data_IF_862199620538
#
_entry.id   IF_862199620538
#
_cell.length_a   1.000
_cell.length_b   1.000
_cell.length_c   1.000
_cell.angle_alpha   90.00
_cell.angle_beta   90.00
_cell.angle_gamma   90.00
#
_symmetry.space_group_name_H-M   'P 1'
#
loop_
_entity.id
_entity.type
_entity.pdbx_description
1 polymer ?
#
# COMPACT_ATOMS: atom_id res chain seq x y z
N UNK A 1 8.05 -33.57 9.78
CA UNK A 1 6.41 -33.76 10.72
C UNK A 1 5.95 -32.64 10.28
N UNK A 2 4.88 -32.80 9.62
CA UNK A 2 3.94 -31.64 8.49
C UNK A 2 3.20 -31.03 9.16
N UNK A 3 2.85 -31.54 11.06
CA UNK A 3 2.66 -30.47 12.02
C UNK A 3 3.44 -29.36 12.02
N UNK A 4 4.58 -29.42 12.17
CA UNK A 4 5.98 -28.66 12.88
C UNK A 4 5.92 -27.34 11.13
N UNK A 5 5.82 -27.68 10.15
CA UNK A 5 6.15 -27.35 9.20
C UNK A 5 4.10 -26.39 8.54
N UNK A 6 3.51 -26.67 9.48
CA UNK A 6 1.86 -26.37 9.41
C UNK A 6 1.95 -24.94 10.22
N UNK A 7 2.35 -25.77 11.78
CA UNK A 7 2.12 -24.43 12.33
C UNK A 7 3.35 -23.49 12.48
N UNK A 8 4.69 -23.56 11.68
CA UNK A 8 5.65 -22.43 10.86
C UNK A 8 5.20 -21.79 9.85
N UNK A 9 4.48 -21.95 9.26
CA UNK A 9 3.75 -21.33 8.16
C UNK A 9 2.68 -20.10 9.16
N UNK A 10 1.61 -20.83 9.65
CA UNK A 10 0.80 -20.24 10.61
C UNK A 10 1.30 -19.04 11.21
N UNK A 11 2.57 -19.16 11.48
CA UNK A 11 3.37 -18.11 12.33
C UNK A 11 3.88 -17.36 11.85
N UNK A 12 4.89 -17.29 10.56
CA UNK A 12 5.03 -16.52 9.04
C UNK A 12 3.92 -15.47 9.11
N UNK A 13 2.79 -16.17 8.69
CA UNK A 13 1.65 -15.73 8.27
C UNK A 13 0.85 -14.90 8.80
N UNK A 14 1.15 -15.28 10.50
CA UNK A 14 -0.01 -14.67 11.96
C UNK A 14 1.06 -13.37 12.27
N UNK A 15 1.88 -13.06 12.07
CA UNK A 15 2.66 -11.95 11.74
C UNK A 15 2.33 -10.80 11.02
N UNK A 16 2.21 -10.88 9.54
CA UNK A 16 1.64 -10.17 8.71
C UNK A 16 0.35 -10.20 9.40
N UNK A 17 -0.74 -10.67 9.36
CA UNK A 17 -2.07 -10.61 9.65
C UNK A 17 -2.10 -9.58 11.43
N UNK A 18 -1.12 -10.11 12.17
CA UNK A 18 -1.20 -9.24 13.19
C UNK A 18 -1.13 -7.12 13.20
N UNK A 19 0.12 -7.71 12.17
CA UNK A 19 0.84 -6.02 11.61
C UNK A 19 -1.09 -4.98 10.64
N UNK A 20 -0.89 -5.83 10.16
CA UNK A 20 -2.37 -5.64 8.85
C UNK A 20 -3.60 -4.82 10.39
N UNK A 21 -3.49 -5.86 10.81
CA UNK A 21 -5.05 -5.38 12.00
C UNK A 21 -4.24 -4.47 12.73
N UNK A 22 -2.94 -4.50 13.11
CA UNK A 22 -2.33 -3.43 14.25
C UNK A 22 -2.67 -1.70 13.66
N UNK A 23 -2.62 -1.99 11.93
CA UNK A 23 -1.96 -0.68 11.18
C UNK A 23 -3.39 0.19 10.92
N UNK A 24 -4.02 -1.28 10.43
CA UNK A 24 -5.63 -0.58 10.00
C UNK A 24 -6.83 0.04 11.45
N UNK A 25 -6.12 -0.40 12.27
CA UNK A 25 -6.86 0.08 13.68
C UNK A 25 -6.78 1.22 13.86
N UNK A 26 -5.03 1.44 14.03
CA UNK A 26 -4.72 2.89 14.10
C UNK A 26 -5.35 3.90 13.18
N UNK A 27 -5.18 3.20 11.88
CA UNK A 27 -5.36 4.38 10.54
C UNK A 27 -7.43 4.57 11.07
N UNK A 28 -7.95 3.66 11.21
CA UNK A 28 -9.30 3.34 12.00
C UNK A 28 -9.70 4.79 12.56
N UNK A 29 -8.87 4.37 13.81
CA UNK A 29 -8.87 5.54 15.07
C UNK A 29 -8.94 6.35 14.62
N UNK A 30 -7.69 7.35 14.08
CA UNK A 30 -7.62 8.48 13.35
C UNK A 30 -8.61 9.00 12.34
N UNK A 31 -9.30 8.38 11.18
CA UNK A 31 -10.22 8.71 10.70
C UNK A 31 -11.53 9.16 11.50
N UNK A 32 -11.90 8.25 12.50
CA UNK A 32 -13.01 8.41 13.12
C UNK A 32 -12.75 9.86 14.49
N UNK A 33 -11.57 10.21 14.66
CA UNK A 33 -11.21 11.63 14.91
C UNK A 33 -10.95 12.44 14.15
N UNK A 34 -11.47 12.24 12.78
CA UNK A 34 -11.50 13.65 11.58
C UNK A 34 -10.04 13.96 11.80
N UNK A 35 -9.17 13.10 12.01
CA UNK A 35 -7.55 13.49 11.65
C UNK A 35 -6.95 14.28 10.05
N UNK A 36 -7.83 13.40 9.47
CA UNK A 36 -7.36 14.06 8.12
C UNK A 36 -8.13 14.91 7.26
N UNK A 37 -8.97 15.51 8.31
CA UNK A 37 -9.46 16.98 8.05
C UNK A 37 -8.23 17.85 7.81
N UNK A 38 -7.18 17.70 8.83
CA UNK A 38 -5.92 18.66 8.42
C UNK A 38 -5.73 18.98 7.15
N UNK A 39 -5.68 18.00 6.41
CA UNK A 39 -5.23 17.46 4.83
C UNK A 39 -6.32 18.42 4.10
N UNK A 40 -7.64 17.55 4.25
CA UNK A 40 -8.44 18.34 4.06
C UNK A 40 -8.64 20.11 3.77
N UNK A 41 -8.66 20.68 5.07
CA UNK A 41 -9.10 22.38 5.27
C UNK A 41 -8.21 22.73 4.60
N UNK A 42 -6.90 22.22 3.50
CA UNK A 42 -5.92 23.27 3.33
C UNK A 42 -6.12 23.09 1.79
N UNK A 43 -6.75 22.19 1.53
CA UNK A 43 -6.92 21.92 -0.03
C UNK A 43 -8.15 23.22 -0.27
N UNK A 44 -7.62 24.60 -0.99
CA UNK A 44 -8.58 25.46 -0.97
C UNK A 44 -9.16 25.62 -2.73
N UNK A 45 -8.11 25.35 -3.59
CA UNK A 45 -8.38 25.29 -5.41
C UNK A 45 -9.37 24.69 -6.03
N UNK A 46 -9.99 25.50 -6.84
CA UNK A 46 -10.92 24.88 -7.90
C UNK A 46 -10.24 23.91 -9.25
N UNK A 47 -9.04 24.40 -9.57
CA UNK A 47 -8.34 24.66 -10.68
C UNK A 47 -8.07 22.84 -10.87
N UNK A 48 -8.98 22.51 -11.95
CA UNK A 48 -8.43 20.73 -11.85
C UNK A 48 -7.43 20.17 -12.19
N UNK A 49 -6.56 20.66 -12.78
CA UNK A 49 -4.95 20.85 -13.05
C UNK A 49 -4.26 20.76 -11.22
N UNK A 50 -4.23 22.13 -10.75
CA UNK A 50 -3.29 22.72 -9.79
C UNK A 50 -4.06 20.92 -8.39
N UNK A 51 -5.58 21.33 -8.67
CA UNK A 51 -6.07 20.01 -7.75
C UNK A 51 -5.83 18.38 -7.84
N UNK A 52 -5.83 18.39 -8.95
CA UNK A 52 -5.23 16.77 -9.44
C UNK A 52 -3.27 16.94 -9.01
N UNK A 53 -2.61 17.28 -9.23
CA UNK A 53 -1.47 17.42 -8.79
C UNK A 53 -1.13 17.34 -7.32
N UNK A 54 -1.94 18.52 -6.81
CA UNK A 54 -2.10 18.18 -5.12
C UNK A 54 -2.20 16.96 -4.28
N UNK A 55 -2.93 16.19 -5.40
CA UNK A 55 -4.02 14.98 -4.62
C UNK A 55 -3.22 13.89 -4.67
N UNK A 56 -2.54 13.81 -6.12
CA UNK A 56 -1.34 12.75 -5.95
C UNK A 56 -0.46 13.00 -5.35
N UNK A 57 -0.06 14.07 -5.28
CA UNK A 57 1.68 14.36 -4.59
C UNK A 57 0.96 13.61 -3.04
N UNK A 58 -0.07 14.11 -2.36
CA UNK A 58 -0.27 13.92 -1.10
C UNK A 58 -0.85 12.61 -0.90
N UNK A 59 -1.62 11.60 -2.02
CA UNK A 59 -1.96 10.30 -2.17
C UNK A 59 -0.61 9.63 -2.15
N UNK A 60 0.31 10.07 -2.82
CA UNK A 60 1.72 9.86 -3.12
C UNK A 60 2.70 9.31 -1.64
N UNK A 61 2.59 10.54 -1.21
CA UNK A 61 3.37 10.56 0.40
C UNK A 61 2.29 9.99 1.87
N UNK A 62 1.63 10.19 1.72
CA UNK A 62 0.49 9.75 2.69
C UNK A 62 0.55 7.93 2.56
N UNK A 63 0.25 7.31 1.21
CA UNK A 63 0.57 5.97 1.01
C UNK A 63 1.76 5.40 1.58
N UNK A 64 3.50 5.93 1.66
CA UNK A 64 4.19 5.30 2.14
C UNK A 64 4.20 5.02 3.24
N UNK A 65 2.82 6.04 4.15
CA UNK A 65 2.90 5.66 5.56
C UNK A 65 1.72 4.77 6.19
N UNK A 66 0.90 4.99 5.33
CA UNK A 66 -0.48 4.31 5.81
C UNK A 66 -1.24 3.11 4.94
N UNK A 67 -0.27 2.64 4.20
CA UNK A 67 -1.17 1.91 3.37
C UNK A 67 -1.64 2.10 2.54
N UNK A 68 -1.85 1.43 1.27
CA UNK A 68 -2.32 1.93 -0.49
C UNK A 68 -3.83 2.12 -0.52
N UNK A 69 -4.79 1.14 0.64
CA UNK A 69 -6.21 0.78 0.59
C UNK A 69 -6.86 1.81 1.43
N UNK A 70 -5.87 1.98 3.13
CA UNK A 70 -6.53 2.95 2.94
C UNK A 70 -6.41 4.49 2.72
N UNK A 71 -5.28 4.78 2.51
CA UNK A 71 -5.13 6.00 1.94
C UNK A 71 -5.69 6.03 0.44
N UNK A 72 -6.54 5.13 -0.18
CA UNK A 72 -7.47 5.13 -1.56
C UNK A 72 -8.73 5.78 -0.91
N UNK A 73 -9.12 4.86 0.22
CA UNK A 73 -10.57 5.07 1.02
C UNK A 73 -10.19 6.51 1.45
N UNK A 74 -9.19 6.88 2.34
CA UNK A 74 -9.44 8.35 2.49
C UNK A 74 -9.53 9.75 1.52
N UNK A 75 -9.12 9.15 0.47
CA UNK A 75 -8.35 10.09 -0.77
C UNK A 75 -10.05 10.40 -1.81
N UNK A 76 -10.34 9.06 -1.72
CA UNK A 76 -12.28 8.92 -2.28
C UNK A 76 -12.67 9.56 -1.37
N UNK A 77 -13.12 9.53 0.01
CA UNK A 77 -13.64 10.41 0.79
C UNK A 77 -13.42 11.72 0.80
N UNK A 78 -12.06 12.21 0.79
CA UNK A 78 -12.12 13.65 0.57
C UNK A 78 -12.53 13.70 -0.98
N UNK A 79 -12.62 13.51 -1.89
CA UNK A 79 -12.36 13.54 -3.47
C UNK A 79 -13.97 13.43 -3.41
N UNK A 80 -15.12 13.38 -2.83
CA UNK A 80 -16.30 13.27 -2.74
C UNK A 80 -17.00 14.88 -2.08
N UNK A 81 -15.94 15.77 -1.50
CA UNK A 81 -16.12 16.91 -0.58
C UNK A 81 -15.41 18.14 -1.68
N UNK A 82 -14.35 17.68 -2.67
CA UNK A 82 -14.34 18.78 -3.26
C UNK A 82 -14.54 18.50 -5.08
N UNK A 83 -15.36 17.44 -5.19
CA UNK A 83 -15.53 17.40 -6.44
C UNK A 83 -17.06 17.05 -7.04
N UNK A 84 -17.86 17.68 -7.44
CA UNK A 84 -19.28 17.16 -7.46
C UNK A 84 -19.67 16.47 -8.93
N UNK A 85 -19.33 16.78 -9.89
CA UNK A 85 -19.07 16.04 -11.06
C UNK A 85 -18.71 14.49 -10.81
N UNK A 86 -19.21 13.69 -11.69
CA UNK A 86 -18.66 11.88 -11.12
C UNK A 86 -17.80 11.78 -12.14
N UNK A 87 -17.65 12.26 -13.56
CA UNK A 87 -16.75 11.79 -14.34
C UNK A 87 -15.38 12.01 -14.24
N UNK A 88 -15.18 13.22 -13.50
CA UNK A 88 -14.15 14.17 -12.92
C UNK A 88 -13.88 13.42 -11.62
N UNK A 89 -14.40 13.13 -10.72
CA UNK A 89 -14.14 11.91 -9.81
C UNK A 89 -13.55 10.83 -9.81
N UNK A 90 -14.24 9.97 -10.62
CA UNK A 90 -13.98 8.71 -11.49
C UNK A 90 -12.66 8.95 -12.12
N UNK A 91 -12.01 9.86 -12.59
CA UNK A 91 -10.61 10.36 -13.17
C UNK A 91 -9.65 10.35 -11.99
N UNK A 92 -9.89 11.69 -11.25
CA UNK A 92 -9.02 11.45 -9.76
C UNK A 92 -8.84 10.69 -9.25
N UNK A 93 -10.17 9.53 -9.18
CA UNK A 93 -9.60 8.36 -7.92
C UNK A 93 -9.03 7.43 -9.06
N UNK A 94 -9.20 7.56 -10.34
CA UNK A 94 -7.93 6.56 -11.02
C UNK A 94 -6.36 6.67 -10.52
N UNK A 95 -6.25 8.26 -10.12
CA UNK A 95 -5.13 8.79 -10.77
C UNK A 95 -4.78 8.68 -9.26
N UNK A 96 -5.39 8.81 -8.09
CA UNK A 96 -5.37 8.54 -6.62
C UNK A 96 -5.10 7.12 -6.55
N UNK A 97 -5.54 5.45 -6.94
CA UNK A 97 -5.19 4.52 -7.11
C UNK A 97 -3.95 4.51 -7.63
N UNK A 98 -3.45 5.53 -8.50
CA UNK A 98 -2.20 5.28 -9.38
C UNK A 98 -1.03 5.62 -8.35
N UNK A 99 -1.67 6.38 -8.13
CA UNK A 99 -0.33 7.50 -6.70
C UNK A 99 -0.74 7.05 -5.25
N UNK A 100 -1.13 6.11 -4.62
CA UNK A 100 -1.76 5.01 -3.76
C UNK A 100 -0.12 3.74 -3.86
N UNK A 101 -0.68 3.13 -5.24
CA UNK A 101 0.50 2.21 -5.16
C UNK A 101 1.43 2.47 -5.40
N UNK A 102 1.84 2.88 -6.33
CA UNK A 102 3.04 3.92 -6.45
C UNK A 102 3.89 4.15 -5.20
N UNK A 103 3.05 5.05 -4.16
CA UNK A 103 3.55 5.60 -3.09
C UNK A 103 3.58 4.56 -2.02
N UNK A 104 3.17 3.45 -2.19
CA UNK A 104 3.62 2.53 -1.24
C UNK A 104 4.37 1.72 -1.27
N UNK A 105 4.45 1.23 -2.92
CA UNK A 105 5.69 0.15 -3.49
C UNK A 105 7.18 0.64 -2.75
N UNK A 106 7.39 1.82 -2.77
CA UNK A 106 8.63 2.49 -2.39
C UNK A 106 8.68 2.30 -0.43
N UNK A 107 7.97 1.90 -0.02
CA UNK A 107 7.82 1.83 1.88
C UNK A 107 7.64 0.65 1.97
N UNK A 108 8.80 0.20 3.34
CA UNK A 108 8.76 -0.94 4.04
C UNK A 108 7.14 -0.88 4.51
N UNK A 109 6.50 -0.46 4.69
CA UNK A 109 4.92 0.07 5.28
C UNK A 109 3.75 0.01 4.56
N UNK A 110 3.99 0.59 3.19
CA UNK A 110 3.42 1.56 2.46
C UNK A 110 2.36 0.13 1.69
N UNK A 111 2.95 -1.20 1.27
CA UNK A 111 2.07 -1.61 0.53
C UNK A 111 1.79 -3.10 1.75
N UNK A 112 1.08 -3.85 1.57
CA UNK A 112 1.29 -5.32 2.32
C UNK A 112 2.56 -6.20 1.59
N UNK A 113 2.21 -6.02 0.15
CA UNK A 113 3.07 -6.50 -0.78
C UNK A 113 4.58 -6.07 0.00
N UNK A 114 4.67 -5.15 0.17
CA UNK A 114 6.47 -4.56 1.19
C UNK A 114 6.66 -4.81 2.52
N UNK A 115 5.27 -4.65 2.90
CA UNK A 115 5.72 -5.61 4.56
C UNK A 115 5.72 -7.14 4.48
N UNK A 116 5.31 -7.88 3.46
CA UNK A 116 5.75 -8.95 3.52
C UNK A 116 7.07 -9.78 2.99
N UNK A 117 7.78 -8.99 2.12
CA UNK A 117 9.32 -8.07 2.13
C UNK A 117 9.71 -8.44 3.12
N UNK A 118 9.66 -7.34 3.50
CA UNK A 118 10.24 -7.03 5.09
C UNK A 118 10.13 -7.68 6.05
N UNK A 119 9.19 -8.21 6.42
CA UNK A 119 9.08 -9.24 7.71
C UNK A 119 9.56 -10.66 7.22
N UNK A 120 9.68 -10.88 6.17
CA UNK A 120 10.59 -12.11 5.14
C UNK A 120 11.99 -11.97 5.83
N UNK A 121 12.53 -10.87 5.16
CA UNK A 121 13.65 -10.52 5.45
C UNK A 121 14.32 -10.26 4.03
N UNK A 122 13.52 -10.15 3.01
CA UNK A 122 14.26 -9.90 1.31
C UNK A 122 14.42 -8.76 1.50
N UNK A 123 13.84 -7.69 1.91
CA UNK A 123 14.06 -6.34 1.53
C UNK A 123 14.85 -5.33 3.07
N UNK A 124 15.13 -4.94 3.70
CA UNK A 124 15.19 -3.58 4.42
C UNK A 124 15.21 -2.54 4.31
N UNK A 125 14.30 -1.78 5.50
CA UNK A 125 13.78 -0.58 5.31
C UNK A 125 14.21 0.71 4.57
N UNK A 126 15.69 0.45 4.28
CA UNK A 126 16.36 2.03 4.09
C UNK A 126 16.67 1.61 2.37
N UNK A 127 16.83 0.31 2.23
CA UNK A 127 17.61 0.24 1.09
C UNK A 127 15.85 0.17 0.35
N UNK A 128 14.65 -0.38 0.28
CA UNK A 128 13.35 -0.14 -0.46
C UNK A 128 13.46 0.90 -0.64
N UNK A 129 13.66 2.19 -0.01
CA UNK A 129 12.88 3.31 -0.04
C UNK A 129 14.14 3.87 -0.86
N UNK A 130 15.87 3.65 -1.46
CA UNK A 130 16.57 4.19 -1.65
C UNK A 130 16.78 3.69 -3.05
N UNK A 131 16.30 2.29 -3.58
CA UNK A 131 16.02 1.85 -4.99
C UNK A 131 15.21 1.92 -5.43
N UNK A 132 13.67 2.40 -4.95
CA UNK A 132 12.37 2.43 -5.61
C UNK A 132 11.64 3.20 -5.47
N UNK A 133 12.26 4.61 -4.62
CA UNK A 133 11.54 6.00 -4.59
C UNK A 133 11.48 6.56 -5.89
N UNK A 134 12.48 6.57 -6.13
CA UNK A 134 12.90 7.65 -7.56
C UNK A 134 12.10 6.79 -9.06
N UNK A 135 12.08 5.43 -9.29
CA UNK A 135 11.17 4.57 -9.84
C UNK A 135 9.73 4.97 -9.67
N UNK A 136 9.18 4.73 -8.44
CA UNK A 136 7.93 5.03 -8.01
C UNK A 136 7.48 6.28 -7.71
N UNK A 137 8.12 7.23 -8.15
CA UNK A 137 7.93 8.87 -8.24
C UNK A 137 7.74 9.21 -9.61
N UNK A 138 8.59 8.53 -10.25
CA UNK A 138 8.64 8.80 -11.89
C UNK A 138 6.84 8.10 -12.58
N UNK A 139 6.72 6.37 -11.83
CA UNK A 139 5.48 5.99 -12.31
C UNK A 139 4.30 6.77 -11.61
N UNK A 140 4.15 7.98 -11.10
CA UNK A 140 3.24 8.57 -11.03
C UNK A 140 3.37 9.87 -11.47
N UNK A 141 4.44 10.46 -11.46
CA UNK A 141 5.00 11.79 -12.44
C UNK A 141 4.62 11.93 -13.58
N UNK A 142 5.18 10.43 -14.52
CA UNK A 142 4.76 10.58 -16.12
C UNK A 142 3.36 10.11 -15.97
N UNK A 143 2.37 10.02 -15.79
CA UNK A 143 1.17 9.55 -16.39
C UNK A 143 0.52 11.27 -15.62
N UNK A 144 0.78 11.53 -14.68
CA UNK A 144 0.29 12.98 -13.67
C UNK A 144 0.52 14.34 -14.91
N UNK A 145 1.86 13.92 -15.15
CA UNK A 145 2.33 15.39 -16.21
C UNK A 145 1.50 14.82 -17.49
N UNK A 146 1.47 13.66 -18.33
CA UNK A 146 0.81 13.75 -19.32
C UNK A 146 -0.78 13.95 -19.16
N UNK A 147 -1.79 13.70 -18.52
CA UNK A 147 -2.78 13.87 -17.97
C UNK A 147 -3.16 15.57 -17.36
N UNK A 148 -2.35 16.36 -17.30
CA UNK A 148 -2.24 17.71 -17.03
C UNK A 148 -2.55 18.51 -18.09
N UNK A 149 -2.37 18.04 -19.06
CA UNK A 149 -2.34 18.83 -20.72
C UNK A 149 -4.09 18.69 -20.85
N UNK A 150 -4.90 17.55 -20.74
CA UNK A 150 -6.21 17.03 -20.79
C UNK A 150 -6.82 17.62 -20.14
N UNK A 151 -6.69 17.91 -18.37
CA UNK A 151 -7.93 18.47 -18.16
C UNK A 151 -7.73 19.86 -18.32
N UNK A 152 -8.79 20.67 -18.14
CA UNK A 152 -8.86 21.96 -18.37
C UNK A 152 -9.95 22.29 -17.64
N UNK A 153 -9.93 23.65 -17.24
CA UNK A 153 -11.35 23.85 -16.18
C UNK A 153 -10.78 24.22 -14.77
N UNK A 154 -12.33 24.29 -13.89
CA UNK A 154 -12.38 23.90 -12.64
C UNK A 154 -13.67 23.05 -12.31
N UNK A 155 -13.31 22.92 -10.87
CA UNK A 155 -14.36 21.47 -10.42
C UNK A 155 -15.42 22.39 -9.86
N UNK A 156 -16.51 22.10 -9.64
CA UNK A 156 -17.69 22.08 -8.84
C UNK A 156 -17.31 21.25 -7.83
N UNK A 157 -18.09 22.47 -6.37
CA UNK A 157 -18.03 21.85 -5.23
C UNK A 157 -19.05 21.02 -4.91
N UNK A 158 -19.10 20.22 -4.36
CA UNK A 158 -20.93 19.87 -3.89
C UNK A 158 -21.86 21.22 -3.01
N UNK A 159 -22.41 21.41 -2.95
CA UNK A 159 -23.19 22.43 -2.23
C UNK A 159 -22.75 21.30 -0.53
N UNK A 160 -22.66 22.52 0.50
CA UNK A 160 -22.67 21.70 1.28
C UNK A 160 -23.68 21.40 2.40
N UNK A 161 -24.57 20.03 2.30
CA UNK A 161 -25.63 19.39 2.83
C UNK A 161 -24.42 19.97 4.12
N UNK A 162 -26.05 20.59 5.33
CA UNK A 162 -25.17 20.69 6.68
C UNK A 162 -25.70 18.90 7.06
N UNK A 163 -24.66 18.20 7.13
CA UNK A 163 -24.13 16.82 7.47
C UNK A 163 -25.25 17.25 8.83
N UNK A 164 -26.26 15.98 8.96
CA UNK A 164 -27.02 16.00 9.74
C UNK A 164 -25.91 15.65 11.26
N UNK A 165 -25.85 16.39 12.41
CA UNK A 165 -24.82 16.30 13.26
C UNK A 165 -24.56 15.32 13.34
N UNK A 166 -23.29 14.90 13.27
CA UNK A 166 -22.53 13.18 13.32
C UNK A 166 -22.71 13.89 15.03
N UNK A 167 -23.50 12.68 15.90
CA UNK A 167 -23.29 13.34 17.32
C UNK A 167 -21.69 13.22 18.10
N UNK A 168 -20.94 13.06 17.46
CA UNK A 168 -19.24 12.91 17.47
C UNK A 168 -19.01 14.60 17.93
N UNK A 169 -18.31 15.22 18.70
CA UNK A 169 -17.58 16.31 18.76
C UNK A 169 -16.25 16.21 19.08
N UNK A 170 -15.46 16.63 18.02
CA UNK A 170 -14.64 16.33 18.10
C UNK A 170 -13.66 17.48 18.08
N UNK A 171 -12.65 18.10 19.16
CA UNK A 171 -12.08 19.18 18.74
C UNK A 171 -10.88 19.08 17.80
N UNK A 172 -10.79 20.03 17.78
CA UNK A 172 -9.71 20.57 16.53
C UNK A 172 -8.28 19.72 17.09
N UNK A 173 -7.96 20.33 18.21
CA UNK A 173 -7.14 19.67 19.05
C UNK A 173 -6.77 18.07 19.22
N UNK A 174 -8.23 17.73 19.28
CA UNK A 174 -7.97 16.20 19.59
C UNK A 174 -7.40 15.67 18.62
N UNK A 175 -8.62 16.02 17.28
CA UNK A 175 -8.36 15.55 16.00
C UNK A 175 -6.67 15.59 15.53
N UNK A 176 -5.82 16.78 15.95
CA UNK A 176 -4.86 16.81 15.25
C UNK A 176 -3.77 16.14 16.60
N UNK A 177 -3.67 15.93 17.52
CA UNK A 177 -3.47 15.25 18.41
C UNK A 177 -3.14 13.65 17.79
N UNK A 178 -4.40 12.98 18.02
CA UNK A 178 -4.92 11.77 17.25
C UNK A 178 -4.20 11.54 15.69
N UNK A 179 -4.23 12.18 14.90
CA UNK A 179 -3.32 12.41 13.98
C UNK A 179 -1.88 12.07 13.67
N UNK A 180 -1.09 12.78 14.55
CA UNK A 180 0.18 13.07 14.70
C UNK A 180 0.66 11.89 15.63
N UNK A 181 -0.21 11.44 16.46
CA UNK A 181 -0.05 9.90 17.38
C UNK A 181 0.07 8.69 16.60
N UNK A 182 -1.15 9.00 15.25
CA UNK A 182 -2.00 7.68 15.10
C UNK A 182 -0.49 7.53 13.54
N UNK A 183 -0.60 8.80 12.90
CA UNK A 183 1.15 8.63 11.78
C UNK A 183 2.12 8.08 12.34
N UNK A 184 2.50 8.96 13.79
CA UNK A 184 3.80 8.85 14.16
C UNK A 184 4.02 7.37 14.79
N UNK A 185 2.88 6.76 15.21
CA UNK A 185 3.46 5.15 15.68
C UNK A 185 3.38 4.51 14.28
N UNK A 186 2.29 4.68 13.19
CA UNK A 186 3.13 3.78 12.11
C UNK A 186 4.74 4.07 11.39
N UNK A 187 5.01 5.13 11.51
CA UNK A 187 6.29 5.74 11.13
C UNK A 187 7.33 5.19 12.23
N UNK A 188 7.29 4.96 13.38
CA UNK A 188 7.71 4.56 14.11
C UNK A 188 8.43 2.79 14.02
N UNK A 189 7.57 2.25 13.44
CA UNK A 189 7.57 0.62 13.13
C UNK A 189 8.66 0.64 12.47
N UNK A 190 9.82 1.22 11.63
CA UNK A 190 10.84 1.22 10.75
C UNK A 190 11.85 0.85 11.58
N UNK A 191 11.81 2.20 12.48
CA UNK A 191 12.97 2.56 13.38
C UNK A 191 12.62 1.41 14.91
N UNK A 192 11.76 1.12 15.47
CA UNK A 192 11.65 -0.03 16.25
C UNK A 192 12.29 -1.14 15.72
N UNK A 193 12.03 -1.49 14.41
CA UNK A 193 12.76 -2.92 14.04
C UNK A 193 14.25 -2.18 13.89
N UNK A 194 14.88 -1.71 13.33
CA UNK A 194 15.73 -1.27 13.24
C UNK A 194 16.77 -1.37 14.43
N UNK A 195 15.88 -0.73 15.71
CA UNK A 195 16.79 -0.57 17.38
C UNK A 195 16.71 -1.98 17.89
N UNK A 196 15.64 -2.46 18.00
CA UNK A 196 15.47 -3.42 18.63
C UNK A 196 15.84 -4.67 18.36
N UNK A 197 15.44 -5.29 16.64
CA UNK A 197 15.66 -6.12 15.91
C UNK A 197 14.75 -6.99 15.93
N UNK A 198 13.25 -6.62 17.00
CA UNK A 198 12.18 -7.82 17.02
C UNK A 198 11.03 -7.09 15.91
N UNK A 199 10.40 -8.29 15.81
CA UNK A 199 9.34 -8.66 14.73
C UNK A 199 8.18 -6.97 14.54
N UNK A 200 8.43 -6.26 13.41
CA UNK A 200 7.43 -5.22 13.37
C UNK A 200 6.21 -4.99 13.96
N UNK A 201 5.37 -6.51 13.91
CA UNK A 201 4.12 -6.58 14.48
C UNK A 201 3.56 -6.20 16.03
N UNK A 202 5.32 -6.63 16.72
CA UNK A 202 5.15 -6.03 18.16
C UNK A 202 5.14 -4.21 18.52
N UNK A 203 6.10 -3.95 17.38
CA UNK A 203 5.86 -2.34 17.31
C UNK A 203 4.76 -1.83 17.15
N UNK A 204 3.81 -2.05 16.02
CA UNK A 204 2.49 -1.89 15.76
C UNK A 204 1.73 -1.93 16.62
N UNK A 205 1.75 -3.42 17.43
CA UNK A 205 0.97 -3.50 18.61
C UNK A 205 1.13 -2.43 19.47
N UNK A 206 2.39 -1.77 20.21
CA UNK A 206 2.77 -0.98 20.97
C UNK A 206 2.29 0.18 20.56
N UNK A 207 2.21 0.76 19.60
CA UNK A 207 1.54 2.46 19.10
C UNK A 207 0.26 2.03 18.77
N UNK A 208 -0.59 0.65 18.29
CA UNK A 208 -1.47 0.67 18.69
C UNK A 208 -1.90 0.81 20.39
N UNK A 209 -1.46 0.05 21.44
CA UNK A 209 -1.32 0.67 22.57
C UNK A 209 -1.27 1.41 23.04
N UNK A 210 -0.48 2.47 22.95
CA UNK A 210 -0.39 3.85 22.89
C UNK A 210 -1.73 4.60 22.37
N UNK A 211 -2.11 4.50 21.44
CA UNK A 211 -3.37 4.94 20.64
C UNK A 211 -4.52 4.88 21.88
N UNK A 212 -4.57 3.33 22.19
CA UNK A 212 -5.66 3.30 23.16
C UNK A 212 -5.64 3.73 24.20
N UNK A 213 -4.57 3.89 24.89
CA UNK A 213 -4.07 4.83 26.25
C UNK A 213 -5.00 6.35 26.22
N UNK A 214 -4.57 6.83 25.00
CA UNK A 214 -4.57 7.91 25.05
C UNK A 214 -5.94 8.31 24.32
N UNK A 215 -6.32 7.67 23.70
CA UNK A 215 -8.18 7.77 23.21
C UNK A 215 -8.96 7.72 24.54
N UNK A 216 -8.72 6.60 25.36
CA UNK A 216 -9.27 5.89 26.44
C UNK A 216 -9.64 7.51 27.65
N UNK A 217 -8.15 7.91 27.92
CA UNK A 217 -8.11 9.31 28.71
C UNK A 217 -8.65 10.62 27.93
N UNK A 218 -8.84 10.41 26.74
CA UNK A 218 -8.76 11.66 26.27
C UNK A 218 -10.70 11.69 26.29
N UNK A 219 -11.63 10.81 26.13
CA UNK A 219 -13.23 10.53 26.60
C UNK A 219 -13.39 9.87 27.62
N UNK A 220 -12.71 9.95 28.21
CA UNK A 220 -13.21 9.11 29.81
C UNK A 220 -14.44 9.83 31.04
N UNK A 221 -14.24 11.26 30.30
CA UNK A 221 -15.34 12.41 30.81
C UNK A 221 -16.40 12.64 29.69
N UNK A 222 -16.25 12.10 28.22
CA UNK A 222 -17.26 12.12 27.75
C UNK A 222 -17.83 10.85 27.37
N UNK A 223 -19.53 10.73 28.26
CA UNK A 223 -19.57 9.34 28.04
C UNK A 223 -20.32 9.05 26.42
N UNK A 224 -20.60 10.33 25.31
CA UNK A 224 -21.40 9.79 24.13
C UNK A 224 -20.28 9.13 23.36
N UNK A 225 -19.06 10.20 23.43
CA UNK A 225 -17.79 10.07 22.64
C UNK A 225 -17.27 8.35 22.61
N UNK A 226 -17.25 8.30 24.49
CA UNK A 226 -16.71 7.25 24.68
C UNK A 226 -17.03 5.73 24.21
N UNK A 227 -18.47 5.57 23.83
CA UNK A 227 -19.21 5.01 23.78
C UNK A 227 -18.39 4.42 21.91
N UNK A 228 -18.49 5.41 21.21
CA UNK A 228 -17.91 5.46 19.86
C UNK A 228 -16.65 5.25 19.53
N UNK A 229 -15.62 5.69 20.34
CA UNK A 229 -14.50 6.42 19.92
C UNK A 229 -13.53 5.68 20.94
N UNK A 230 -13.72 5.00 21.50
CA UNK A 230 -12.50 4.06 22.25
C UNK A 230 -12.17 3.19 21.48
N UNK A 231 -10.92 2.54 21.71
CA UNK A 231 -10.18 1.32 20.37
C UNK A 231 -11.49 -0.15 20.55
N UNK A 232 -11.99 -0.15 21.01
CA UNK A 232 -12.81 -1.31 21.15
C UNK A 232 -14.32 -1.36 20.08
N UNK A 233 -14.91 -0.20 20.38
CA UNK A 233 -15.61 0.20 19.31
C UNK A 233 -15.40 0.81 17.92
N UNK A 234 -14.09 0.88 18.05
CA UNK A 234 -13.24 0.89 16.50
C UNK A 234 -12.92 -0.02 16.32
N UNK A 235 -12.46 -0.78 16.76
CA UNK A 235 -11.85 -2.60 16.62
C UNK A 235 -12.66 -3.25 15.69
N UNK A 236 -14.62 -3.43 16.01
CA UNK A 236 -15.42 -3.98 15.41
C UNK A 236 -15.87 -3.09 14.45
N UNK A 237 -15.16 -1.78 14.07
CA UNK A 237 -14.90 -1.21 12.11
C UNK A 237 -14.08 -1.40 11.72
N UNK A 238 -13.19 -2.19 11.51
CA UNK A 238 -11.78 -2.63 11.03
C UNK A 238 -12.20 -3.80 10.25
N UNK A 239 -11.68 -3.79 9.07
CA UNK A 239 -11.93 -4.84 7.47
C UNK A 239 -11.32 -6.28 8.19
N UNK A 240 -12.57 -6.70 8.88
CA UNK A 240 -11.75 -7.87 9.50
C UNK A 240 -11.79 -9.40 8.36
N UNK A 241 -12.92 -9.09 7.44
CA UNK A 241 -12.58 -9.52 6.17
C UNK A 241 -11.93 -9.48 5.15
N UNK A 242 -11.42 -8.66 5.37
CA UNK A 242 -10.03 -8.25 4.20
C UNK A 242 -8.99 -9.07 4.68
N UNK A 243 -8.38 -9.13 6.37
CA UNK A 243 -7.54 -9.77 6.91
C UNK A 243 -7.50 -11.56 7.07
N UNK A 244 -8.99 -12.10 7.01
CA UNK A 244 -9.07 -13.36 7.02
C UNK A 244 -8.82 -13.33 5.34
N UNK A 245 -9.19 -12.83 4.07
CA UNK A 245 -8.85 -13.58 2.64
C UNK A 245 -7.72 -13.27 2.79
N UNK A 246 -6.63 -12.35 3.13
CA UNK A 246 -4.64 -11.99 3.20
C UNK A 246 -4.56 -14.13 3.64
N UNK A 247 -5.38 -14.15 5.33
CA UNK A 247 -5.07 -15.99 5.33
C UNK A 247 -5.67 -16.51 4.54
N UNK A 248 -6.58 -16.62 4.10
CA UNK A 248 -6.71 -17.62 3.14
C UNK A 248 -5.64 -17.32 1.61
N UNK A 249 -5.39 -16.75 1.19
CA UNK A 249 -4.27 -16.30 0.11
C UNK A 249 -3.19 -16.67 0.46
N UNK A 250 -2.68 -16.56 1.38
CA UNK A 250 -0.99 -16.74 1.99
C UNK A 250 -1.24 -18.66 2.42
N UNK A 251 -2.06 -18.57 2.97
CA UNK A 251 -2.48 -20.58 3.19
C UNK A 251 -2.25 -21.30 2.40
N UNK A 252 -3.38 -20.62 1.26
CA UNK A 252 -3.29 -21.28 -0.30
C UNK A 252 -2.02 -21.52 -1.12
N UNK A 253 -1.26 -20.27 -0.76
CA UNK A 253 0.34 -20.29 -1.34
C UNK A 253 1.41 -21.38 -0.47
N UNK A 254 1.29 -21.37 0.39
CA UNK A 254 2.28 -22.10 1.41
C UNK A 254 1.39 -23.54 1.28
N UNK A 255 0.73 -23.73 1.12
CA UNK A 255 0.20 -24.96 0.21
C UNK A 255 0.73 -25.50 -1.16
N UNK A 256 0.48 -24.72 -1.88
CA UNK A 256 0.97 -24.63 -3.13
C UNK A 256 2.91 -25.05 -3.34
N UNK A 257 3.36 -24.11 -2.56
CA UNK A 257 4.72 -24.29 -2.10
C UNK A 257 5.17 -25.48 -1.54
N UNK A 258 4.42 -26.07 -0.10
CA UNK A 258 4.76 -27.26 0.21
C UNK A 258 4.27 -28.79 -0.85
N UNK A 259 3.63 -28.49 -1.46
CA UNK A 259 3.24 -29.06 -2.99
C UNK A 259 4.11 -29.39 -3.99
N UNK A 260 5.35 -28.45 -3.69
CA UNK A 260 6.37 -27.94 -5.23
C UNK A 260 5.48 -27.49 -6.09
N UNK A 261 4.68 -27.04 -6.54
CA UNK A 261 4.11 -26.42 -7.50
C UNK A 261 5.02 -25.14 -7.92
N UNK A 262 5.08 -24.60 -6.84
CA UNK A 262 6.11 -23.12 -6.63
C UNK A 262 7.48 -23.34 -7.52
N UNK A 263 8.01 -24.23 -7.33
CA UNK A 263 9.35 -25.07 -7.55
C UNK A 263 9.24 -25.36 -9.12
N UNK A 264 7.76 -26.07 -9.48
CA UNK A 264 7.89 -26.28 -10.98
C UNK A 264 7.86 -25.05 -11.87
N UNK A 265 6.78 -24.51 -11.35
CA UNK A 265 7.03 -23.22 -12.18
C UNK A 265 7.67 -21.73 -11.90
N UNK A 266 9.33 -21.84 -11.48
CA UNK A 266 9.92 -21.31 -10.69
C UNK A 266 11.03 -21.62 -12.48
N UNK A 267 11.31 -22.72 -11.85
CA UNK A 267 12.27 -23.43 -13.17
C UNK A 267 11.36 -23.41 -14.80
N UNK A 268 10.71 -23.18 -14.94
CA UNK A 268 9.77 -22.37 -16.16
C UNK A 268 10.50 -20.97 -16.14
N UNK A 269 9.90 -20.34 -15.24
CA UNK A 269 10.37 -18.44 -15.53
C UNK A 269 11.65 -18.64 -15.84
N UNK A 270 12.67 -19.65 -15.22
CA UNK A 270 14.32 -19.54 -15.26
C UNK A 270 14.70 -19.34 -16.66
N UNK A 271 13.79 -19.99 -17.50
CA UNK A 271 14.21 -20.19 -18.85
C UNK A 271 14.08 -18.99 -19.70
N UNK A 272 13.69 -17.95 -19.22
CA UNK A 272 13.60 -16.57 -19.61
C UNK A 272 14.45 -15.66 -19.41
N UNK A 273 15.23 -16.15 -18.07
CA UNK A 273 16.49 -16.08 -17.41
C UNK A 273 16.87 -14.55 -17.55
N UNK A 274 16.13 -13.43 -17.26
CA UNK A 274 16.27 -12.01 -17.01
C UNK A 274 15.31 -11.88 -15.78
N UNK A 275 15.65 -11.41 -14.50
CA UNK A 275 15.18 -10.91 -13.56
C UNK A 275 14.39 -9.72 -13.60
N UNK A 276 14.80 -8.88 -14.48
CA UNK A 276 14.13 -7.44 -15.00
C UNK A 276 12.50 -8.06 -15.61
N UNK A 277 13.20 -9.26 -16.73
CA UNK A 277 12.10 -9.37 -18.04
C UNK A 277 10.53 -10.20 -16.92
N UNK A 278 10.81 -10.99 -15.98
CA UNK A 278 10.53 -11.96 -14.74
C UNK A 278 9.46 -10.85 -14.30
N UNK A 279 9.93 -10.31 -13.40
CA UNK A 279 9.76 -9.30 -12.39
C UNK A 279 8.62 -8.09 -12.98
N UNK A 280 8.84 -7.70 -14.80
CA UNK A 280 7.56 -6.80 -15.36
C UNK A 280 6.78 -7.98 -15.70
N UNK A 281 7.04 -8.88 -15.96
CA UNK A 281 5.68 -10.47 -16.58
C UNK A 281 4.74 -10.09 -14.69
N UNK A 282 5.33 -10.52 -13.97
CA UNK A 282 4.92 -10.93 -12.59
C UNK A 282 4.34 -9.84 -12.30
N UNK A 283 4.64 -7.70 -12.42
CA UNK A 283 3.89 -6.82 -12.12
C UNK A 283 2.50 -6.74 -13.23
N UNK A 284 2.88 -7.07 -14.55
CA UNK A 284 1.85 -7.22 -15.68
C UNK A 284 0.48 -7.90 -15.13
N UNK A 285 0.48 -9.18 -14.40
CA UNK A 285 -0.07 -10.20 -14.24
C UNK A 285 -0.75 -9.78 -12.90
N UNK A 286 -0.13 -9.23 -11.90
CA UNK A 286 -0.30 -8.15 -10.74
C UNK A 286 -1.56 -7.26 -11.28
N UNK A 287 -2.25 -7.26 -12.66
CA UNK A 287 -3.17 -6.50 -12.54
C UNK A 287 -4.23 -7.46 -13.19
N UNK A 288 -4.31 -8.25 -12.93
CA UNK A 288 -5.52 -9.40 -13.48
C UNK A 288 -5.79 -10.27 -11.97
N UNK A 289 -4.46 -10.42 -11.24
CA UNK A 289 -4.44 -11.04 -9.58
C UNK A 289 -3.92 -10.16 -8.96
N UNK A 290 -4.46 -10.23 -7.90
CA UNK A 290 -4.17 -9.14 -6.83
C UNK A 290 -2.74 -9.49 -6.19
N UNK A 291 -1.86 -8.15 -6.05
CA UNK A 291 -0.48 -8.31 -6.26
C UNK A 291 0.46 -9.00 -4.60
N UNK A 292 -0.84 -9.07 -4.01
CA UNK A 292 -0.52 -10.37 -2.89
C UNK A 292 -0.02 -11.34 -3.29
N UNK A 293 -1.10 -12.51 -3.68
CA UNK A 293 -0.48 -13.37 -3.74
C UNK A 293 0.43 -13.54 -4.67
N UNK A 294 0.82 -12.67 -5.80
CA UNK A 294 1.83 -13.08 -6.88
C UNK A 294 3.46 -12.49 -6.06
N UNK A 295 3.65 -11.66 -5.11
CA UNK A 295 4.54 -11.74 -3.81
C UNK A 295 4.64 -12.26 -3.35
N UNK A 296 3.95 -13.28 -2.90
CA UNK A 296 3.61 -14.49 -1.90
C UNK A 296 4.17 -15.79 -2.70
N UNK A 297 3.85 -15.78 -3.98
CA UNK A 297 4.22 -16.40 -4.60
C UNK A 297 5.86 -16.93 -5.14
N UNK A 298 5.68 -15.70 -5.22
CA UNK A 298 7.60 -15.22 -5.85
C UNK A 298 8.26 -15.52 -4.29
N UNK A 299 8.01 -14.97 -3.67
CA UNK A 299 9.07 -15.28 -2.04
C UNK A 299 8.87 -17.20 -2.15
N UNK A 300 8.25 -17.72 -2.47
CA UNK A 300 8.04 -18.83 -2.50
C UNK A 300 8.81 -19.81 -3.27
N UNK A 301 8.61 -19.34 -4.23
CA UNK A 301 9.27 -19.95 -5.64
C UNK A 301 11.12 -19.39 -5.65
N UNK A 302 11.10 -18.08 -5.31
CA UNK A 302 13.05 -18.01 -4.87
C UNK A 302 13.42 -17.27 -3.43
N UNK A 303 14.65 -18.56 -3.36
CA UNK A 303 15.15 -18.11 -2.21
C UNK A 303 16.12 -17.24 -1.94
N UNK A 304 16.48 -16.70 -0.76
CA UNK A 304 17.52 -15.43 -0.41
C UNK A 304 18.62 -16.69 -0.58
N UNK A 305 20.04 -17.12 -1.32
CA UNK A 305 21.01 -17.70 -1.31
C UNK A 305 21.98 -17.67 -0.16
N UNK A 306 22.68 -18.96 -0.18
CA UNK A 306 23.91 -18.92 0.89
C UNK A 306 24.73 -18.31 0.22
N UNK A 307 26.21 -18.11 1.03
CA UNK A 307 27.19 -17.81 0.01
C UNK A 307 27.75 -19.52 -0.51
N UNK A 308 27.66 -20.85 -0.13
CA UNK A 308 27.99 -21.65 -1.63
C UNK A 308 27.14 -21.38 -2.45
N UNK A 309 25.53 -21.26 -2.58
CA UNK A 309 24.75 -20.66 -3.54
C UNK A 309 25.39 -19.92 -4.68
N UNK A 310 25.72 -18.82 -3.99
CA UNK A 310 26.44 -17.69 -4.55
C UNK A 310 27.34 -17.85 -5.24
N UNK A 311 28.71 -18.67 -4.56
CA UNK A 311 29.93 -18.89 -5.00
C UNK A 311 29.57 -20.10 -6.61
N UNK A 312 28.66 -20.91 -6.72
CA UNK A 312 28.21 -21.91 -7.40
C UNK A 312 27.76 -21.29 -8.59
N UNK A 313 26.82 -19.95 -8.36
CA UNK A 313 26.05 -19.69 -9.08
C UNK A 313 26.10 -18.21 -9.05
N UNK A 314 27.17 -17.29 -9.50
CA UNK A 314 27.19 -15.77 -9.44
C UNK A 314 26.30 -14.81 -9.34
N UNK A 315 25.07 -14.98 -10.87
CA UNK A 315 23.77 -14.57 -10.87
C UNK A 315 22.50 -14.46 -9.70
N UNK A 316 22.75 -15.27 -8.52
CA UNK A 316 22.01 -15.31 -7.80
C UNK A 316 22.23 -13.57 -6.79
N UNK A 317 23.47 -13.21 -7.06
CA UNK A 317 23.32 -12.07 -6.45
C UNK A 317 22.17 -11.38 -6.33
N UNK A 318 21.38 -11.30 -7.83
CA UNK A 318 19.91 -10.15 -8.01
C UNK A 318 18.95 -10.61 -6.46
N UNK A 319 18.86 -11.96 -5.97
CA UNK A 319 17.83 -12.76 -4.56
C UNK A 319 18.86 -12.50 -3.19
N UNK A 320 19.86 -11.70 -3.41
CA UNK A 320 20.46 -11.47 -1.84
C UNK A 320 19.30 -10.73 -1.23
N UNK A 321 19.33 -10.50 0.20
CA UNK A 321 19.01 -9.37 0.92
C UNK A 321 19.11 -7.85 0.46
N UNK A 322 17.98 -7.31 -0.31
CA UNK A 322 18.41 -6.08 -0.79
C UNK A 322 19.04 -5.91 -2.65
N UNK A 323 18.65 -7.73 -2.65
CA UNK A 323 18.83 -7.43 -3.92
C UNK A 323 17.93 -7.31 -5.04
N UNK A 324 18.53 -6.76 -6.29
CA UNK A 324 17.58 -6.11 -7.65
C UNK A 324 16.16 -6.84 -7.12
N UNK A 325 16.47 -7.72 -7.75
CA UNK A 325 14.77 -8.79 -7.63
C UNK A 325 13.73 -8.78 -7.28
N UNK A 326 14.22 -8.40 -5.58
CA UNK A 326 13.33 -8.06 -4.86
C UNK A 326 12.60 -6.34 -4.30
N UNK A 327 13.50 -5.60 -4.97
CA UNK A 327 13.00 -4.40 -4.81
C UNK A 327 12.33 -3.98 -6.20
N UNK A 328 12.93 -4.77 -7.26
CA UNK A 328 12.24 -4.50 -8.43
C UNK A 328 10.84 -5.10 -8.83
N UNK A 329 11.02 -6.55 -7.75
CA UNK A 329 9.24 -7.21 -7.70
C UNK A 329 8.64 -6.46 -6.87
N UNK A 330 8.83 -6.00 -5.36
CA UNK A 330 8.03 -4.48 -4.48
C UNK A 330 7.61 -3.64 -5.61
N UNK A 331 8.37 -2.74 -6.76
CA UNK A 331 7.83 -2.28 -7.73
C UNK A 331 7.31 -2.35 -8.64
N UNK A 332 7.31 -3.70 -9.52
CA UNK A 332 6.26 -4.45 -10.49
C UNK A 332 5.13 -4.32 -9.63
N UNK A 333 5.15 -5.03 -8.69
CA UNK A 333 3.93 -5.97 -8.20
C UNK A 333 3.07 -4.67 -7.62
N UNK A 334 3.55 -3.63 -6.45
CA UNK A 334 2.64 -2.33 -6.44
C UNK A 334 1.80 -1.57 -7.35
N UNK A 335 2.68 -1.59 -8.37
CA UNK A 335 2.68 -0.13 -9.20
C UNK A 335 1.99 -1.22 -10.40
N UNK A 336 2.14 -2.44 -10.95
CA UNK A 336 1.73 -2.94 -11.60
C UNK A 336 -0.12 -3.49 -11.53
N UNK A 337 -0.63 -3.10 -10.09
CA UNK A 337 -2.02 -3.38 -9.47
C UNK A 337 -2.70 -2.32 -10.13
N UNK A 338 -2.34 -1.43 -10.70
CA UNK A 338 -2.95 0.07 -11.18
C UNK A 338 -3.41 0.04 -12.48
N UNK A 339 -3.02 -1.00 -13.13
CA UNK A 339 -2.97 -1.13 -14.64
C UNK A 339 -4.17 -1.38 -14.87
N UNK A 340 -5.45 -2.31 -14.03
CA UNK A 340 -6.60 -2.84 -14.05
C UNK A 340 -7.00 -2.37 -12.77
N UNK A 341 -8.58 -1.95 -12.63
CA UNK A 341 -8.88 -1.51 -11.23
C UNK A 341 -8.98 -2.49 -10.63
N UNK A 342 -9.15 -3.85 -10.90
CA UNK A 342 -9.29 -4.96 -9.80
C UNK A 342 -7.59 -5.67 -9.51
N UNK A 343 -6.79 -5.16 -10.10
CA UNK A 343 -5.54 -5.25 -10.02
C UNK A 343 -4.95 -5.40 -8.39
N UNK A 344 -5.71 -4.30 -7.72
CA UNK A 344 -5.48 -3.76 -6.08
C UNK A 344 -6.80 -4.43 -5.29
N UNK A 345 -6.12 -4.46 -4.05
CA UNK A 345 -7.10 -3.87 -2.69
C UNK A 345 -7.89 -2.83 -2.91
N UNK A 346 -6.66 -1.73 -3.23
CA UNK A 346 -7.13 -0.38 -3.64
C UNK A 346 -7.95 0.14 -4.35
N UNK A 347 -7.81 -0.69 -5.71
CA UNK A 347 -8.50 -0.18 -6.91
C UNK A 347 -10.19 -0.89 -6.66
N UNK A 348 -9.96 -2.31 -6.27
CA UNK A 348 -11.37 -2.62 -6.01
C UNK A 348 -12.40 -1.75 -4.68
N UNK A 349 -11.46 -1.28 -3.71
CA UNK A 349 -12.09 -0.89 -2.48
C UNK A 349 -12.52 0.79 -3.17
N UNK A 350 -11.56 1.22 -3.95
CA UNK A 350 -12.50 2.61 -4.88
C UNK A 350 -13.35 2.56 -6.02
N UNK A 351 -13.38 1.27 -7.03
CA UNK A 351 -14.69 1.07 -7.36
C UNK A 351 -15.75 0.47 -6.86
N UNK A 352 -15.24 -0.20 -5.91
CA UNK A 352 -16.72 -0.21 -5.17
C UNK A 352 -17.53 0.84 -4.26
N UNK A 353 -16.24 1.82 -4.03
CA UNK A 353 -17.02 3.29 -3.31
C UNK A 353 -17.70 4.37 -4.31
N UNK A 354 -16.48 4.36 -5.30
CA UNK A 354 -17.15 5.44 -6.59
C UNK A 354 -18.28 4.74 -7.51
N UNK A 355 -18.38 3.16 -7.57
CA UNK A 355 -19.17 2.56 -8.80
C UNK A 355 -18.53 2.87 -9.76
N UNK A 356 -17.36 2.83 -10.39
CA UNK A 356 -16.45 3.08 -10.99
C UNK A 356 -16.87 1.85 -12.25
N UNK A 357 -17.36 2.14 -13.59
CA UNK A 357 -17.47 0.48 -14.26
C UNK A 357 -16.03 0.21 -14.84
N UNK A 358 -15.68 -0.68 -14.97
CA UNK A 358 -14.65 -1.62 -15.66
C UNK A 358 -13.38 -1.30 -16.69
N UNK A 359 -15.20 -1.33 -17.38
CA UNK A 359 -14.65 -0.92 -18.93
C UNK A 359 -14.35 0.66 -19.05
N UNK A 360 -15.15 1.88 -18.65
CA UNK A 360 -14.51 2.95 -18.04
C UNK A 360 -13.29 3.13 -17.80
N UNK A 361 -13.32 2.52 -16.72
CA UNK A 361 -11.43 2.20 -16.35
C UNK A 361 -10.38 1.78 -17.08
N UNK A 362 -10.87 0.83 -17.73
CA UNK A 362 -9.82 0.25 -18.75
C UNK A 362 -9.58 1.46 -20.10
N UNK A 363 -10.58 2.26 -20.54
CA UNK A 363 -10.56 3.08 -21.52
C UNK A 363 -9.91 4.17 -21.12
N UNK A 364 -9.78 4.65 -19.84
CA UNK A 364 -9.69 5.99 -19.52
C UNK A 364 -8.39 5.88 -18.20
N UNK A 365 -8.37 4.89 -17.75
CA UNK A 365 -7.12 5.26 -16.92
C UNK A 365 -5.89 4.08 -17.03
N UNK A 366 -5.80 2.62 -17.27
CA UNK A 366 -4.92 1.97 -17.63
C UNK A 366 -4.11 2.39 -18.66
N UNK A 367 -4.10 2.83 -19.55
CA UNK A 367 -3.37 3.69 -20.65
C UNK A 367 -2.29 4.29 -19.61
N UNK A 368 -2.72 4.93 -18.63
CA UNK A 368 -1.72 6.09 -17.86
C UNK A 368 -1.22 4.99 -16.99
N UNK A 369 -1.55 4.51 -16.44
CA UNK A 369 -1.19 3.03 -15.27
C UNK A 369 -0.09 2.79 -15.98
N UNK A 370 -0.31 2.08 -17.33
CA UNK A 370 0.79 1.42 -17.91
C UNK A 370 1.97 1.85 -18.09
N UNK A 371 1.41 3.72 -18.82
CA UNK A 371 2.69 4.22 -19.23
C UNK A 371 3.76 4.55 -17.66
N UNK A 372 3.07 4.67 -16.76
CA UNK A 372 3.42 5.11 -15.80
C UNK A 372 4.76 3.69 -14.57
N UNK A 373 4.04 2.39 -15.44
CA UNK A 373 4.37 1.15 -14.97
C UNK A 373 5.36 0.84 -16.10
N UNK A 374 5.97 1.09 -17.02
CA UNK A 374 7.38 0.55 -17.99
C UNK A 374 8.21 2.05 -17.59
N UNK A 375 7.32 3.38 -17.65
CA UNK A 375 8.44 4.78 -17.19
C UNK A 375 9.17 4.67 -15.90
N UNK A 376 8.75 4.15 -15.19
CA UNK A 376 9.17 4.23 -13.73
C UNK A 376 10.17 2.42 -13.47
N UNK A 377 9.54 1.64 -14.41
CA UNK A 377 10.44 0.17 -14.46
C UNK A 377 11.70 0.32 -14.87
N UNK A 378 11.45 1.00 -16.08
CA UNK A 378 12.81 1.65 -17.06
C UNK A 378 13.62 2.11 -16.41
N UNK A 379 12.99 3.31 -15.32
CA UNK A 379 14.08 4.58 -14.47
C UNK A 379 14.94 3.18 -13.79
N UNK A 380 14.24 2.37 -13.05
CA UNK A 380 14.86 0.83 -11.94
C UNK A 380 15.72 0.54 -12.84
N UNK A 381 15.43 -0.38 -14.19
CA UNK A 381 16.82 -1.06 -14.98
C UNK A 381 17.88 0.00 -14.99
N UNK A 382 17.65 1.00 -15.39
CA UNK A 382 18.26 2.30 -15.79
C UNK A 382 19.09 2.25 -14.45
N UNK A 383 18.86 2.58 -12.60
CA UNK A 383 19.62 2.65 -11.70
C UNK A 383 20.39 1.37 -11.58
N UNK A 384 19.57 0.41 -11.94
CA UNK A 384 20.18 -0.95 -11.40
C UNK A 384 21.21 -1.56 -11.78
N UNK A 385 21.37 -1.17 -13.31
CA UNK A 385 22.21 -1.45 -14.12
C UNK A 385 23.61 -0.76 -14.42
N UNK A 386 23.04 0.58 -13.80
CA UNK A 386 24.54 1.67 -14.26
C UNK A 386 24.81 2.19 -13.19
N UNK A 387 24.05 2.47 -12.05
CA UNK A 387 24.59 3.43 -10.63
C UNK A 387 24.51 2.30 -9.69
N UNK A 388 23.94 1.17 -9.19
CA UNK A 388 23.78 0.18 -8.26
C UNK A 388 24.68 -0.93 -8.04
N UNK A 389 24.81 -1.72 -9.42
CA UNK A 389 25.13 -2.84 -9.26
C UNK A 389 26.15 -3.15 -10.10
N UNK A 390 27.44 -2.02 -10.32
CA UNK A 390 28.28 -2.11 -10.87
C UNK A 390 29.47 -2.34 -10.08
#
# INVERSE_FOLDING_TARGET
DNSAALIHHLGEISEILFFLLGAMTIVEIVDRHEGFKIITDKITTKNKRKLLWIISIITFFMSAALDNLTTSIVMVALLRKLIDDKHDRWFFAGMVILAANSGGAWSPIGDITTIMLWIKGNITAVNIILETFIPSLVSMLVPLTAVTFMMKGNVTRPEKKEAKSSDISISKKQSNMIFFIGVGSLLFVPFFKTITHLPPYLGILFGLGLMWVVTEIMHAKDKKNYSKLNASAVLQRVDTPSVLFFLGILMAVAALQTAGHLDLLSKQLDKIGDIYVINLIIGLLSSIVDNVPLVAAAMAMYSVPTAEQLAANPELYHFLVDGAFWEFLAYCAGTGGSILIIGSAAGIAVMGMEKIDFIWYLKHISIWALLGYFAGGGVFILISKFILHT
#
